data_IF_481837533532
#
_entry.id   IF_481837533532
#
_cell.length_a   1.000
_cell.length_b   1.000
_cell.length_c   1.000
_cell.angle_alpha   90.00
_cell.angle_beta   90.00
_cell.angle_gamma   90.00
#
_symmetry.space_group_name_H-M   'P 1'
#
loop_
_entity.id
_entity.type
_entity.pdbx_description
1 polymer ?
#
# COMPACT_ATOMS: atom_id res chain seq x y z
N UNK A 1 -2.09 -33.48 -10.48
CA UNK A 1 -3.39 -32.79 -9.37
C UNK A 1 -4.18 -34.08 -9.17
N UNK A 2 -4.99 -34.39 -9.89
CA UNK A 2 -6.13 -35.62 -9.42
C UNK A 2 -5.09 -37.15 -8.90
N UNK A 3 -4.10 -37.12 -9.81
CA UNK A 3 -3.57 -38.28 -9.09
C UNK A 3 -2.73 -38.08 -7.94
N UNK A 4 -2.24 -36.66 -7.62
CA UNK A 4 -1.65 -36.82 -6.55
C UNK A 4 -2.29 -36.88 -5.54
N UNK A 5 -3.48 -35.71 -5.19
CA UNK A 5 -4.78 -35.76 -4.52
C UNK A 5 -4.79 -37.21 -3.86
N UNK A 6 -4.96 -38.13 -4.73
CA UNK A 6 -5.49 -39.75 -4.01
C UNK A 6 -3.78 -40.23 -3.56
N UNK A 7 -3.32 -40.20 -4.42
CA UNK A 7 -1.97 -40.67 -3.46
C UNK A 7 -1.69 -39.52 -2.17
N UNK A 8 -2.13 -38.74 -1.67
CA UNK A 8 -1.70 -37.81 -1.18
C UNK A 8 -2.71 -38.95 -0.13
N UNK A 9 -4.29 -39.30 -0.12
CA UNK A 9 -4.84 -39.41 0.71
C UNK A 9 -4.63 -41.43 1.43
N UNK A 10 -4.29 -41.32 0.13
CA UNK A 10 -3.74 -43.22 0.21
C UNK A 10 -2.69 -43.45 1.42
N UNK A 11 -2.00 -42.13 1.87
CA UNK A 11 -0.64 -42.22 2.32
C UNK A 11 -1.19 -42.02 3.93
N UNK A 12 -2.45 -41.54 4.21
CA UNK A 12 -3.32 -41.34 5.17
C UNK A 12 -3.66 -42.58 6.14
N UNK A 13 -3.03 -42.69 7.49
CA UNK A 13 -3.78 -44.23 8.42
C UNK A 13 -4.83 -44.38 8.61
N UNK A 14 -5.09 -45.50 8.71
CA UNK A 14 -6.71 -46.24 8.56
C UNK A 14 -6.89 -45.53 10.16
N UNK A 15 -8.03 -44.87 9.85
CA UNK A 15 -9.00 -44.48 11.08
C UNK A 15 -8.65 -42.68 11.47
N UNK A 16 -8.21 -42.41 10.21
CA UNK A 16 -8.28 -40.85 10.12
C UNK A 16 -9.05 -39.96 9.48
N UNK A 17 -10.34 -40.38 8.50
CA UNK A 17 -11.15 -40.24 7.81
C UNK A 17 -11.94 -38.81 8.30
N UNK A 18 -11.92 -38.84 9.43
CA UNK A 18 -12.84 -37.48 10.40
C UNK A 18 -11.90 -36.47 10.19
N UNK A 19 -10.58 -36.33 9.93
CA UNK A 19 -9.67 -34.65 10.42
C UNK A 19 -9.82 -33.99 9.14
N UNK A 20 -10.16 -32.76 9.91
CA UNK A 20 -10.11 -31.96 8.78
C UNK A 20 -9.37 -31.79 7.37
N UNK A 21 -7.93 -31.95 7.66
CA UNK A 21 -7.04 -32.65 5.82
C UNK A 21 -7.59 -33.34 5.44
N UNK A 22 -8.54 -34.87 5.74
CA UNK A 22 -9.27 -35.87 5.19
C UNK A 22 -10.21 -35.22 4.58
N UNK A 23 -11.24 -34.48 4.92
CA UNK A 23 -12.12 -33.70 4.78
C UNK A 23 -11.62 -32.71 3.36
N UNK A 24 -10.83 -31.56 3.83
CA UNK A 24 -10.24 -30.87 2.93
C UNK A 24 -9.79 -31.60 1.44
N UNK A 25 -9.16 -33.03 1.57
CA UNK A 25 -8.33 -33.55 0.56
C UNK A 25 -9.70 -34.68 -0.57
N UNK A 26 -10.75 -34.73 0.28
CA UNK A 26 -11.70 -35.24 -0.57
C UNK A 26 -12.72 -34.04 -1.10
N UNK A 27 -13.16 -32.99 -0.76
CA UNK A 27 -13.11 -31.59 -1.31
C UNK A 27 -12.28 -30.98 -2.41
N UNK A 28 -11.13 -31.30 -2.15
CA UNK A 28 -10.10 -30.63 -3.34
C UNK A 28 -10.61 -31.93 -4.48
N UNK A 29 -10.62 -33.34 -4.03
CA UNK A 29 -10.86 -34.04 -5.16
C UNK A 29 -11.85 -33.94 -6.06
N UNK A 30 -12.99 -34.00 -5.37
CA UNK A 30 -14.63 -32.96 -5.92
C UNK A 30 -14.62 -32.01 -6.81
N UNK A 31 -13.81 -30.45 -6.30
CA UNK A 31 -13.66 -29.46 -6.75
C UNK A 31 -12.94 -30.13 -8.32
N UNK A 32 -11.05 -30.65 -8.62
CA UNK A 32 -10.92 -31.11 -9.60
C UNK A 32 -11.54 -32.09 -10.43
N UNK A 33 -12.40 -32.89 -10.04
CA UNK A 33 -13.33 -33.52 -11.00
C UNK A 33 -14.16 -32.01 -11.76
N UNK A 34 -15.04 -31.16 -10.79
CA UNK A 34 -15.20 -30.41 -11.28
C UNK A 34 -14.99 -28.77 -11.77
N UNK A 35 -13.71 -28.61 -12.13
CA UNK A 35 -13.34 -28.15 -12.57
C UNK A 35 -12.68 -29.17 -14.15
N UNK A 36 -12.34 -30.49 -14.02
CA UNK A 36 -12.74 -30.91 -15.79
C UNK A 36 -13.62 -31.38 -16.22
N UNK A 37 -14.99 -30.72 -15.55
CA UNK A 37 -16.37 -31.12 -16.40
C UNK A 37 -16.74 -29.62 -16.60
N UNK A 38 -16.66 -28.63 -15.85
CA UNK A 38 -16.40 -26.95 -16.47
C UNK A 38 -15.56 -26.87 -18.05
N UNK A 39 -14.24 -27.16 -17.93
CA UNK A 39 -13.42 -27.05 -18.77
C UNK A 39 -13.96 -27.80 -20.27
N UNK A 40 -13.99 -29.01 -19.72
CA UNK A 40 -15.51 -29.75 -21.01
C UNK A 40 -16.32 -29.55 -21.34
N UNK A 41 -17.28 -28.36 -20.77
CA UNK A 41 -18.10 -27.85 -21.07
C UNK A 41 -17.84 -26.54 -21.68
N UNK A 42 -16.93 -25.38 -21.46
CA UNK A 42 -16.21 -24.81 -21.85
C UNK A 42 -15.53 -24.83 -23.25
N UNK A 43 -14.43 -25.66 -23.32
CA UNK A 43 -14.40 -26.80 -24.63
C UNK A 43 -14.81 -26.72 -25.96
N UNK A 44 -15.81 -27.86 -25.47
CA UNK A 44 -17.34 -27.67 -26.62
C UNK A 44 -17.69 -26.93 -27.09
N UNK A 45 -17.68 -25.52 -26.20
CA UNK A 45 -18.19 -24.24 -27.16
C UNK A 45 -17.73 -23.60 -27.89
N UNK A 46 -16.37 -24.13 -27.89
CA UNK A 46 -14.95 -23.37 -28.07
C UNK A 46 -14.35 -24.13 -29.14
N UNK A 47 -14.85 -24.89 -30.20
CA UNK A 47 -13.75 -25.52 -31.08
C UNK A 47 -12.85 -24.81 -31.64
N UNK A 48 -11.70 -25.12 -31.99
CA UNK A 48 -10.47 -24.15 -32.50
C UNK A 48 -9.28 -23.83 -31.54
N UNK A 49 -8.92 -24.19 -30.35
CA UNK A 49 -8.18 -24.11 -29.02
C UNK A 49 -7.06 -24.64 -29.16
N UNK A 50 -6.79 -25.86 -30.25
CA UNK A 50 -5.90 -26.29 -31.09
C UNK A 50 -5.04 -25.67 -31.85
N UNK A 51 -5.09 -24.37 -32.33
CA UNK A 51 -4.18 -23.79 -32.83
C UNK A 51 -2.72 -23.39 -32.90
N UNK A 52 -1.67 -23.76 -33.19
CA UNK A 52 -0.46 -23.42 -32.89
C UNK A 52 -0.30 -21.94 -32.60
N UNK A 53 0.30 -21.15 -31.49
CA UNK A 53 0.25 -20.45 -30.99
C UNK A 53 -0.60 -20.17 -29.55
N UNK A 54 -1.01 -20.77 -28.80
CA UNK A 54 -1.76 -20.46 -27.52
C UNK A 54 -0.79 -21.07 -26.68
N UNK A 55 0.01 -20.34 -25.63
CA UNK A 55 0.80 -20.93 -24.92
C UNK A 55 0.76 -22.26 -23.94
N UNK A 56 1.58 -23.26 -23.83
CA UNK A 56 1.18 -24.49 -22.75
C UNK A 56 0.76 -23.96 -21.22
N UNK A 57 -0.28 -24.81 -21.13
CA UNK A 57 -0.45 -24.57 -19.95
C UNK A 57 0.48 -23.77 -18.56
N UNK A 58 -0.04 -23.21 -17.61
CA UNK A 58 1.25 -22.81 -16.60
C UNK A 58 1.21 -24.29 -15.56
N UNK A 59 2.68 -24.81 -16.22
CA UNK A 59 2.97 -26.08 -15.52
C UNK A 59 3.80 -25.62 -14.07
N UNK A 60 3.16 -25.24 -13.06
CA UNK A 60 3.97 -25.70 -11.92
C UNK A 60 5.40 -26.32 -11.38
N UNK A 61 6.20 -26.15 -12.27
CA UNK A 61 8.06 -26.81 -11.87
C UNK A 61 7.60 -27.96 -10.61
N UNK A 62 7.97 -29.11 -11.68
CA UNK A 62 8.43 -30.00 -10.18
C UNK A 62 9.10 -29.94 -8.78
N UNK A 63 9.73 -28.99 -8.82
CA UNK A 63 10.99 -28.17 -7.91
C UNK A 63 9.90 -28.18 -6.46
N UNK A 64 8.77 -28.38 -5.86
CA UNK A 64 8.24 -28.46 -4.54
C UNK A 64 8.03 -29.92 -4.35
N UNK A 65 8.15 -31.46 -5.07
CA UNK A 65 7.71 -32.73 -4.65
C UNK A 65 9.28 -33.09 -4.62
N UNK A 66 10.15 -32.70 -3.29
CA UNK A 66 10.93 -33.95 -2.44
C UNK A 66 10.65 -35.52 -2.97
N UNK A 67 11.47 -36.20 -2.93
CA UNK A 67 11.06 -37.74 -2.84
C UNK A 67 10.72 -38.61 -1.47
N UNK A 68 9.15 -38.53 -1.33
CA UNK A 68 7.79 -38.93 -0.45
C UNK A 68 8.65 -40.13 -0.83
N UNK A 69 9.77 -40.78 0.07
CA UNK A 69 10.08 -42.00 0.32
C UNK A 69 8.39 -43.38 -0.06
N UNK A 70 8.52 -43.80 -1.12
CA UNK A 70 7.47 -45.07 -0.66
C UNK A 70 8.06 -46.19 0.22
N UNK A 71 7.05 -46.55 1.04
CA UNK A 71 7.06 -47.21 1.77
C UNK A 71 6.65 -46.57 3.60
N UNK A 72 5.84 -46.77 4.36
CA UNK A 72 5.85 -46.49 5.83
C UNK A 72 4.27 -45.25 6.05
N UNK A 73 3.70 -45.17 5.77
CA UNK A 73 2.65 -43.59 5.72
C UNK A 73 2.80 -42.39 6.91
N UNK A 74 2.55 -41.58 6.11
CA UNK A 74 3.33 -40.15 6.66
C UNK A 74 2.25 -39.88 8.12
N UNK A 75 2.94 -39.39 9.06
CA UNK A 75 1.82 -39.01 10.38
C UNK A 75 1.48 -37.71 9.77
N UNK A 76 0.60 -37.51 10.47
CA UNK A 76 -0.03 -36.42 9.86
C UNK A 76 0.47 -34.87 10.28
N UNK A 77 1.15 -34.88 11.60
CA UNK A 77 2.05 -34.30 12.32
C UNK A 77 2.86 -33.06 10.72
N UNK A 78 3.30 -34.42 10.06
CA UNK A 78 4.57 -34.00 9.14
C UNK A 78 3.94 -33.16 8.07
N UNK A 79 2.98 -33.82 7.91
CA UNK A 79 2.12 -33.44 6.22
C UNK A 79 1.50 -32.07 6.64
N UNK A 80 1.12 -31.53 8.06
CA UNK A 80 0.62 -30.49 8.39
C UNK A 80 1.71 -29.24 8.82
N UNK A 81 2.93 -29.54 9.06
CA UNK A 81 4.51 -29.16 9.00
C UNK A 81 4.77 -28.44 7.50
N UNK A 82 4.19 -29.61 6.87
CA UNK A 82 4.74 -29.43 4.73
C UNK A 82 3.88 -28.19 4.41
N UNK A 83 2.43 -28.40 4.84
CA UNK A 83 0.90 -27.60 4.63
C UNK A 83 1.56 -26.14 4.98
N UNK A 84 1.39 -26.20 6.31
CA UNK A 84 1.87 -24.79 6.44
C UNK A 84 2.91 -24.09 5.99
N UNK A 85 4.15 -24.50 5.86
CA UNK A 85 5.02 -24.08 5.05
C UNK A 85 5.03 -23.52 3.77
N UNK A 86 4.28 -24.37 2.80
CA UNK A 86 3.73 -24.41 1.51
C UNK A 86 2.38 -22.55 1.52
N UNK A 87 1.58 -23.11 1.96
CA UNK A 87 1.13 -21.69 2.63
C UNK A 87 1.46 -20.57 2.99
N UNK A 88 2.43 -20.27 3.69
CA UNK A 88 3.41 -19.14 3.70
C UNK A 88 3.82 -18.79 2.40
N UNK A 89 4.08 -19.89 1.99
CA UNK A 89 5.16 -19.72 0.48
C UNK A 89 3.99 -19.20 -0.34
N UNK A 90 2.60 -19.17 -0.28
CA UNK A 90 1.84 -19.57 -1.28
C UNK A 90 0.61 -18.03 -1.64
N UNK A 91 0.34 -17.72 -0.20
CA UNK A 91 -0.13 -16.88 0.32
C UNK A 91 0.08 -15.58 1.41
N UNK A 92 1.30 -16.39 1.56
CA UNK A 92 1.55 -15.09 2.87
C UNK A 92 1.60 -15.52 4.37
N UNK A 93 2.42 -14.63 5.53
CA UNK A 93 1.81 -15.37 6.63
C UNK A 93 0.51 -14.95 7.28
N UNK A 94 -0.37 -15.47 6.20
CA UNK A 94 -1.69 -15.23 7.13
C UNK A 94 -2.32 -15.85 8.26
N UNK A 95 -3.07 -14.91 9.14
CA UNK A 95 -3.79 -15.56 10.32
C UNK A 95 -4.52 -16.77 10.24
N UNK A 96 -4.56 -17.01 9.16
CA UNK A 96 -5.81 -18.00 8.84
C UNK A 96 -5.01 -19.57 8.38
N UNK A 97 -6.03 -20.49 8.92
CA UNK A 97 -5.37 -22.19 8.84
C UNK A 97 -5.23 -22.45 7.34
N UNK A 98 -3.71 -23.39 6.71
CA UNK A 98 -3.46 -23.71 5.62
C UNK A 98 -4.95 -24.06 4.86
N UNK A 99 -5.87 -24.96 5.64
CA UNK A 99 -6.61 -25.54 5.51
C UNK A 99 -8.11 -24.50 4.74
N UNK A 100 -8.52 -23.74 5.32
CA UNK A 100 -9.37 -22.73 4.91
C UNK A 100 -8.87 -21.99 3.91
N UNK A 101 -7.47 -21.55 3.76
CA UNK A 101 -7.01 -21.10 2.89
C UNK A 101 -7.09 -21.41 1.37
N UNK A 102 -6.88 -22.63 1.16
CA UNK A 102 -6.79 -23.73 -0.04
C UNK A 102 -8.55 -23.52 0.05
N UNK A 103 -9.18 -24.56 1.04
CA UNK A 103 -10.24 -24.77 0.76
C UNK A 103 -11.36 -22.75 0.05
N UNK A 104 -11.45 -22.28 0.52
CA UNK A 104 -11.49 -20.85 -0.11
C UNK A 104 -11.49 -20.17 -1.23
N UNK A 105 -10.11 -20.50 -1.77
CA UNK A 105 -9.58 -20.62 -3.30
C UNK A 105 -10.08 -21.97 -3.90
N UNK A 106 -10.39 -22.82 -3.21
CA UNK A 106 -11.36 -23.86 -4.08
C UNK A 106 -12.62 -23.47 -4.17
N UNK A 107 -13.55 -22.90 -3.47
CA UNK A 107 -14.52 -21.81 -3.75
C UNK A 107 -14.84 -21.25 -4.85
N UNK A 108 -13.86 -20.04 -4.78
CA UNK A 108 -13.47 -19.03 -5.32
C UNK A 108 -13.51 -19.26 -7.04
N UNK A 109 -12.95 -20.56 -7.15
CA UNK A 109 -12.51 -21.05 -8.31
C UNK A 109 -13.61 -21.87 -8.92
N UNK A 110 -14.14 -22.55 -8.43
CA UNK A 110 -15.32 -23.69 -8.71
C UNK A 110 -16.53 -22.45 -9.03
N UNK A 111 -16.54 -21.53 -8.15
CA UNK A 111 -17.69 -20.54 -8.58
C UNK A 111 -17.44 -20.23 -9.63
N UNK A 112 -16.05 -19.17 -10.04
CA UNK A 112 -15.74 -18.70 -11.15
C UNK A 112 -16.18 -19.61 -12.18
N UNK A 113 -15.63 -20.51 -12.13
CA UNK A 113 -15.70 -21.14 -13.34
C UNK A 113 -16.95 -22.02 -13.56
N UNK A 114 -17.74 -22.24 -12.73
CA UNK A 114 -19.22 -22.83 -12.76
C UNK A 114 -19.98 -21.56 -13.15
N UNK A 115 -19.56 -20.27 -13.40
CA UNK A 115 -20.43 -18.88 -13.96
C UNK A 115 -19.76 -18.57 -15.18
N UNK A 116 -18.83 -19.24 -15.73
CA UNK A 116 -18.07 -19.46 -16.90
C UNK A 116 -18.70 -20.45 -17.75
N UNK A 117 -19.23 -21.68 -17.34
CA UNK A 117 -19.64 -22.71 -17.73
C UNK A 117 -21.04 -22.08 -18.38
N UNK A 118 -21.54 -22.02 -17.23
CA UNK A 118 -23.04 -21.22 -17.42
C UNK A 118 -23.38 -20.39 -18.43
N UNK A 119 -22.86 -19.32 -18.13
CA UNK A 119 -22.52 -18.04 -19.18
C UNK A 119 -22.49 -18.46 -21.22
N UNK A 120 -21.17 -19.80 -20.75
CA UNK A 120 -20.81 -19.87 -22.38
C UNK A 120 -21.95 -21.26 -22.45
N UNK A 121 -22.86 -21.52 -21.93
CA UNK A 121 -23.88 -22.79 -22.11
C UNK A 121 -25.57 -22.03 -22.29
N UNK A 122 -25.46 -21.16 -22.00
CA UNK A 122 -26.77 -20.16 -21.64
C UNK A 122 -26.68 -19.39 -23.32
N UNK A 123 -25.38 -19.22 -23.87
CA UNK A 123 -24.71 -18.60 -25.58
C UNK A 123 -24.15 -16.72 -25.27
N UNK A 124 -23.66 -16.45 -23.64
CA UNK A 124 -23.67 -15.24 -23.99
C UNK A 124 -22.35 -14.75 -24.26
N UNK A 125 -21.61 -15.90 -25.19
CA UNK A 125 -20.28 -15.85 -25.76
C UNK A 125 -20.63 -16.55 -26.82
N UNK A 126 -21.68 -17.27 -27.54
CA UNK A 126 -22.17 -17.43 -28.75
C UNK A 126 -22.09 -15.66 -29.61
N UNK A 127 -21.07 -16.11 -30.67
CA UNK A 127 -21.10 -14.02 -31.50
C UNK A 127 -22.10 -14.39 -32.14
N UNK A 128 -23.44 -13.77 -32.34
CA UNK A 128 -24.62 -13.78 -33.17
C UNK A 128 -24.28 -14.44 -34.14
N UNK A 129 -25.02 -15.33 -34.59
CA UNK A 129 -24.93 -15.98 -36.08
C UNK A 129 -25.69 -15.15 -37.31
N UNK A 130 -25.39 -15.14 -38.15
CA UNK A 130 -26.50 -14.17 -39.08
C UNK A 130 -27.52 -15.56 -39.18
N UNK A 131 -29.16 -15.08 -39.89
CA UNK A 131 -29.64 -16.10 -39.21
C UNK A 131 -29.76 -16.83 -40.09
N UNK A 132 -30.22 -18.00 -39.27
CA UNK A 132 -30.48 -19.30 -39.66
C UNK A 132 -31.70 -19.50 -41.04
N UNK A 133 -31.33 -19.92 -42.02
CA UNK A 133 -32.22 -20.36 -43.20
C UNK A 133 -33.17 -21.49 -42.97
N UNK A 134 -34.19 -21.28 -42.86
CA UNK A 134 -35.45 -22.52 -42.69
C UNK A 134 -35.41 -23.31 -44.10
N UNK A 135 -35.26 -24.69 -44.02
CA UNK A 135 -35.61 -25.82 -44.71
C UNK A 135 -37.51 -26.13 -45.37
N UNK A 136 -37.27 -27.13 -46.57
CA UNK A 136 -36.30 -27.44 -47.51
C UNK A 136 -36.68 -27.73 -49.37
N UNK A 137 -36.47 -27.66 -50.19
CA UNK A 137 -36.58 -28.03 -51.58
C UNK A 137 -36.33 -28.87 -52.27
N UNK A 138 -36.27 -30.24 -52.28
CA UNK A 138 -35.67 -30.94 -53.52
C UNK A 138 -35.02 -30.45 -55.40
N UNK A 139 -33.94 -31.32 -55.11
CA UNK A 139 -33.26 -31.55 -56.49
C UNK A 139 -31.66 -31.72 -56.27
N UNK A 140 -30.82 -32.39 -56.60
CA UNK A 140 -30.65 -33.47 -57.73
C UNK A 140 -29.27 -33.28 -58.24
N UNK A 141 -28.22 -34.14 -57.96
CA UNK A 141 -27.31 -34.19 -59.28
C UNK A 141 -26.07 -33.94 -59.45
N UNK A 142 -24.84 -34.06 -59.43
CA UNK A 142 -23.91 -34.02 -60.01
C UNK A 142 -22.73 -33.03 -61.24
N UNK A 143 -21.76 -33.39 -60.78
CA UNK A 143 -20.35 -33.15 -61.43
C UNK A 143 -20.20 -31.68 -62.13
N UNK A 144 -18.81 -31.36 -62.24
CA UNK A 144 -17.48 -31.20 -61.48
C UNK A 144 -16.20 -30.25 -62.02
N UNK A 145 -15.47 -31.15 -61.62
CA UNK A 145 -13.69 -30.81 -62.08
C UNK A 145 -13.37 -28.92 -62.32
N UNK A 146 -12.90 -28.52 -62.23
CA UNK A 146 -11.73 -27.72 -62.81
C UNK A 146 -10.60 -26.91 -61.74
N UNK A 147 -9.67 -26.74 -61.99
CA UNK A 147 -8.13 -26.58 -61.39
C UNK A 147 -8.24 -24.93 -61.26
N UNK A 148 -6.91 -24.68 -60.53
CA UNK A 148 -6.21 -23.54 -60.34
C UNK A 148 -4.93 -23.03 -61.26
N UNK A 149 -4.35 -21.70 -60.93
CA UNK A 149 -3.87 -21.26 -60.05
C UNK A 149 -4.32 -19.40 -60.72
N UNK A 150 -3.09 -18.77 -61.04
CA UNK A 150 -2.43 -18.23 -59.91
C UNK A 150 -2.64 -16.37 -59.45
N UNK A 151 -1.90 -15.70 -58.00
CA UNK A 151 -1.16 -14.93 -57.61
C UNK A 151 -1.30 -13.50 -58.55
N UNK A 152 -0.43 -12.68 -57.10
CA UNK A 152 -1.16 -11.42 -57.32
C UNK A 152 -1.20 -10.63 -56.25
N UNK A 153 0.01 -10.14 -55.97
CA UNK A 153 0.60 -9.28 -54.76
C UNK A 153 0.14 -7.67 -55.09
N UNK A 154 -0.25 -6.82 -54.10
CA UNK A 154 -0.31 -5.41 -54.27
C UNK A 154 -0.25 -4.47 -52.85
N UNK A 155 0.90 -4.10 -52.48
CA UNK A 155 0.72 -3.18 -51.29
C UNK A 155 0.85 -2.15 -51.88
N UNK A 156 0.27 -1.48 -51.70
CA UNK A 156 0.48 0.23 -51.31
C UNK A 156 0.18 1.15 -50.60
N UNK A 157 0.72 1.36 -49.85
CA UNK A 157 0.72 2.75 -49.13
C UNK A 157 0.15 4.07 -50.14
N UNK A 158 -0.56 4.76 -49.92
CA UNK A 158 -0.67 6.51 -49.78
C UNK A 158 -1.64 7.34 -49.13
N UNK A 159 -1.54 7.99 -48.27
CA UNK A 159 -2.19 8.93 -47.76
C UNK A 159 -1.71 10.41 -48.32
N UNK A 160 -2.30 11.25 -48.66
CA UNK A 160 -2.26 12.81 -48.90
C UNK A 160 -3.40 13.22 -48.44
N UNK A 161 -3.21 14.43 -47.80
CA UNK A 161 -4.09 16.04 -47.71
C UNK A 161 -5.46 16.22 -48.10
N UNK A 162 -5.96 17.22 -47.18
CA UNK A 162 -7.20 17.80 -47.28
C UNK A 162 -6.98 19.13 -48.18
N UNK A 163 -8.03 19.52 -49.18
CA UNK A 163 -8.31 20.83 -49.30
C UNK A 163 -8.43 21.45 -51.11
N UNK A 164 -9.65 21.61 -51.65
CA UNK A 164 -9.90 22.64 -52.64
C UNK A 164 -11.08 22.38 -53.05
N UNK A 165 -12.05 23.82 -53.19
CA UNK A 165 -13.53 23.42 -53.67
C UNK A 165 -13.37 24.18 -54.86
N UNK A 166 -14.13 24.68 -55.77
CA UNK A 166 -15.86 24.88 -55.87
C UNK A 166 -16.25 23.91 -56.60
N UNK A 167 -17.50 23.32 -56.96
CA UNK A 167 -18.88 23.20 -57.69
C UNK A 167 -20.04 22.34 -57.59
N UNK A 168 -21.61 23.56 -57.24
CA UNK A 168 -22.71 23.16 -57.56
C UNK A 168 -23.40 21.84 -56.56
N UNK A 169 -24.06 22.27 -56.04
CA UNK A 169 -25.27 21.99 -55.54
C UNK A 169 -26.52 21.87 -56.39
N UNK A 170 -27.17 20.86 -56.75
CA UNK A 170 -28.12 20.70 -55.51
C UNK A 170 -28.52 19.10 -55.44
N UNK A 171 -28.58 18.43 -54.20
CA UNK A 171 -28.66 17.12 -53.40
C UNK A 171 -28.78 16.79 -52.15
N UNK A 172 -30.36 17.35 -51.41
CA UNK A 172 -30.60 16.98 -50.30
C UNK A 172 -31.16 15.28 -49.88
N UNK A 173 -29.85 14.49 -50.40
CA UNK A 173 -29.31 13.35 -49.36
C UNK A 173 -29.60 13.30 -48.39
N UNK A 174 -30.62 12.51 -47.44
CA UNK A 174 -30.87 12.32 -45.92
C UNK A 174 -29.64 11.61 -45.71
N UNK A 175 -28.45 11.82 -45.41
CA UNK A 175 -27.23 10.76 -45.05
C UNK A 175 -28.00 10.02 -44.20
N UNK A 176 -27.56 8.71 -44.20
CA UNK A 176 -28.47 7.17 -43.45
C UNK A 176 -27.39 8.09 -42.12
N UNK A 177 -28.26 8.16 -40.68
CA UNK A 177 -28.47 8.38 -40.06
C UNK A 177 -26.98 8.74 -39.31
N UNK A 178 -26.69 10.03 -38.55
CA UNK A 178 -25.55 9.81 -37.71
C UNK A 178 -25.37 8.66 -36.36
N UNK A 179 -24.72 7.83 -36.85
CA UNK A 179 -24.59 6.62 -36.34
C UNK A 179 -24.13 6.83 -34.73
N UNK A 180 -25.12 7.02 -34.05
CA UNK A 180 -24.77 6.86 -32.57
C UNK A 180 -24.30 6.13 -32.23
N UNK A 181 -22.79 5.77 -31.97
CA UNK A 181 -22.00 4.69 -31.14
C UNK A 181 -22.84 4.19 -29.84
N UNK A 182 -23.45 3.33 -30.02
CA UNK A 182 -24.21 2.91 -28.79
C UNK A 182 -23.50 3.17 -27.61
N UNK A 183 -24.54 3.90 -27.25
CA UNK A 183 -23.97 4.63 -25.74
C UNK A 183 -23.21 3.72 -24.60
N UNK A 184 -23.91 2.61 -24.63
CA UNK A 184 -23.56 1.10 -24.06
C UNK A 184 -21.95 1.07 -24.49
N UNK A 185 -21.79 0.71 -25.85
CA UNK A 185 -19.86 0.37 -26.01
C UNK A 185 -19.38 1.45 -25.90
N UNK A 186 -19.58 2.80 -25.78
CA UNK A 186 -18.74 4.35 -25.54
C UNK A 186 -18.37 4.10 -24.36
N UNK A 187 -19.67 3.56 -22.84
CA UNK A 187 -19.68 3.50 -21.97
C UNK A 187 -18.45 2.23 -21.16
N UNK A 188 -19.01 1.10 -22.14
CA UNK A 188 -17.49 0.35 -21.99
C UNK A 188 -15.86 0.12 -22.51
N UNK A 189 -16.06 0.77 -23.77
CA UNK A 189 -15.17 1.52 -23.86
C UNK A 189 -14.12 2.56 -23.47
N UNK A 190 -14.82 3.56 -22.33
CA UNK A 190 -14.43 4.17 -20.78
C UNK A 190 -14.12 3.44 -19.85
N UNK A 191 -15.09 2.46 -19.52
CA UNK A 191 -14.49 1.49 -18.10
C UNK A 191 -13.10 0.68 -18.63
N UNK A 192 -13.03 -0.10 -19.94
CA UNK A 192 -12.20 -0.66 -20.18
C UNK A 192 -10.72 0.28 -20.21
N UNK A 193 -10.79 1.32 -20.57
CA UNK A 193 -9.56 2.38 -20.73
C UNK A 193 -8.99 3.00 -19.49
N UNK A 194 -10.21 2.71 -18.57
CA UNK A 194 -9.72 2.73 -16.73
C UNK A 194 -8.92 1.55 -16.35
N UNK A 195 -9.71 0.45 -16.82
CA UNK A 195 -8.92 -0.90 -16.21
C UNK A 195 -7.70 -0.88 -16.98
N UNK A 196 -7.61 -0.60 -18.01
CA UNK A 196 -6.07 -1.00 -18.64
C UNK A 196 -5.24 0.58 -18.24
N UNK A 197 -5.46 1.40 -17.75
CA UNK A 197 -4.84 2.62 -16.69
C UNK A 197 -4.36 2.12 -15.47
N UNK A 198 -5.53 1.69 -14.75
CA UNK A 198 -5.14 0.78 -13.46
C UNK A 198 -4.21 -0.61 -14.16
N UNK A 199 -4.28 -1.25 -14.80
CA UNK A 199 -3.40 -2.14 -14.94
C UNK A 199 -1.71 -1.28 -15.11
N UNK A 200 -1.56 -1.06 -16.26
CA UNK A 200 -0.57 -0.02 -16.46
C UNK A 200 0.11 0.99 -15.43
N UNK A 201 -0.70 1.03 -14.67
CA UNK A 201 -0.10 1.44 -13.22
C UNK A 201 0.29 0.64 -12.19
N UNK A 202 0.00 -0.01 -12.22
CA UNK A 202 0.00 -1.64 -11.27
C UNK A 202 1.42 -2.03 -11.45
N UNK A 203 1.62 -2.46 -13.31
CA UNK A 203 2.69 -2.78 -13.21
C UNK A 203 3.78 -1.84 -13.52
N UNK A 204 3.47 -0.55 -13.90
CA UNK A 204 4.54 0.51 -13.69
C UNK A 204 5.08 0.52 -12.26
N UNK A 205 4.47 0.46 -11.15
CA UNK A 205 5.04 0.87 -9.81
C UNK A 205 5.55 -1.05 -9.90
N UNK A 206 5.33 -2.02 -9.91
CA UNK A 206 5.81 -3.46 -9.84
C UNK A 206 7.44 -3.23 -10.75
N UNK A 207 7.10 -2.67 -12.13
CA UNK A 207 8.19 -2.59 -12.54
C UNK A 207 9.79 -1.82 -12.26
N UNK A 208 8.70 -0.59 -11.61
CA UNK A 208 9.37 0.94 -10.88
C UNK A 208 10.23 0.28 -9.29
N UNK A 209 9.52 -0.79 -8.98
CA UNK A 209 10.04 -1.80 -7.55
C UNK A 209 11.09 -1.10 -6.84
N UNK A 210 12.34 -1.87 -7.48
CA UNK A 210 13.69 -1.45 -7.37
C UNK A 210 14.30 -0.36 -7.38
N UNK A 211 14.06 0.57 -8.44
CA UNK A 211 14.66 1.71 -8.60
C UNK A 211 13.51 2.89 -7.24
N UNK A 212 12.69 2.36 -6.92
CA UNK A 212 11.84 3.03 -5.97
C UNK A 212 12.67 2.35 -4.48
N UNK A 213 12.29 1.54 -4.42
CA UNK A 213 13.45 1.20 -3.26
C UNK A 213 14.94 1.59 -3.14
N UNK A 214 15.91 1.88 -4.30
CA UNK A 214 17.01 2.04 -3.97
C UNK A 214 16.85 3.81 -3.84
N UNK A 215 15.98 4.45 -4.80
CA UNK A 215 16.13 5.74 -3.81
C UNK A 215 15.56 5.92 -2.46
N UNK A 216 14.61 5.20 -1.91
CA UNK A 216 13.84 5.03 -0.42
C UNK A 216 14.99 5.07 0.32
N UNK A 217 15.93 4.19 -0.03
CA UNK A 217 16.98 4.13 0.78
C UNK A 217 17.82 4.91 0.94
N UNK A 218 18.28 5.91 0.32
CA UNK A 218 18.79 7.49 0.63
C UNK A 218 17.99 8.05 1.84
N UNK A 219 18.89 8.73 2.46
CA UNK A 219 18.04 9.70 3.42
C UNK A 219 17.74 10.97 2.86
N UNK A 220 16.44 11.26 3.03
CA UNK A 220 16.05 12.47 2.94
C UNK A 220 16.26 14.01 2.95
N UNK A 221 16.57 14.37 1.68
CA UNK A 221 16.94 15.81 2.06
C UNK A 221 16.05 16.70 2.42
N UNK A 222 16.47 17.30 3.85
CA UNK A 222 15.31 18.70 4.09
C UNK A 222 16.49 19.65 4.23
N UNK A 223 16.06 20.83 3.59
CA UNK A 223 16.39 21.90 3.32
C UNK A 223 16.06 23.03 4.50
N UNK A 224 17.26 23.59 5.24
CA UNK A 224 17.09 24.49 6.04
C UNK A 224 16.12 25.97 5.70
N UNK A 225 15.67 26.42 6.48
CA UNK A 225 14.59 28.03 6.24
C UNK A 225 16.35 28.49 6.65
N UNK A 226 16.44 28.98 5.27
CA UNK A 226 17.78 30.13 5.59
C UNK A 226 17.14 31.57 4.97
N UNK A 227 16.88 32.49 6.27
CA UNK A 227 16.48 33.70 5.88
C UNK A 227 17.99 34.41 5.12
N UNK A 228 17.73 35.80 4.44
CA UNK A 228 18.42 36.37 3.43
C UNK A 228 18.36 37.86 4.48
N UNK A 229 20.09 37.96 4.33
CA UNK A 229 19.99 39.33 4.57
C UNK A 229 19.33 40.95 4.44
N UNK A 230 18.73 41.35 4.95
CA UNK A 230 18.85 42.25 5.98
C UNK A 230 17.89 41.25 6.93
N UNK A 231 17.36 40.08 6.89
CA UNK A 231 16.04 39.81 7.46
C UNK A 231 16.75 38.82 8.27
N UNK A 232 17.65 39.02 9.41
CA UNK A 232 18.16 38.09 10.65
C UNK A 232 17.53 39.11 11.72
N UNK A 233 16.02 39.04 11.57
CA UNK A 233 15.43 39.33 12.71
C UNK A 233 15.44 37.99 13.45
N UNK A 234 14.91 38.12 14.60
CA UNK A 234 14.62 36.84 15.09
C UNK A 234 13.92 36.03 14.48
N UNK A 235 13.74 34.65 13.73
CA UNK A 235 12.49 33.92 13.48
C UNK A 235 11.46 34.58 13.59
N UNK A 236 10.83 35.16 12.23
CA UNK A 236 9.21 35.86 12.60
C UNK A 236 8.04 34.71 12.75
N UNK A 237 8.40 33.50 12.67
CA UNK A 237 7.58 32.76 13.14
C UNK A 237 7.40 32.80 14.25
N UNK A 238 8.54 32.57 15.29
CA UNK A 238 9.00 32.12 16.83
C UNK A 238 8.62 33.41 17.24
N UNK A 239 9.20 34.67 17.24
CA UNK A 239 8.65 36.10 17.63
C UNK A 239 7.35 36.39 17.62
N UNK A 240 6.30 35.87 16.22
CA UNK A 240 4.73 35.90 16.37
C UNK A 240 4.25 35.17 17.49
N UNK A 241 4.57 34.36 18.12
CA UNK A 241 3.95 32.97 19.00
C UNK A 241 3.96 33.59 20.14
N UNK A 242 2.14 33.84 20.12
CA UNK A 242 1.45 34.26 21.24
C UNK A 242 2.44 33.82 22.68
N UNK A 243 2.84 32.54 22.85
CA UNK A 243 2.89 32.06 24.15
C UNK A 243 4.54 32.18 23.69
N UNK A 244 5.05 32.60 23.42
CA UNK A 244 6.65 33.33 23.51
C UNK A 244 6.43 34.76 23.80
N UNK A 245 5.55 35.73 23.06
CA UNK A 245 5.38 36.76 23.58
C UNK A 245 4.81 36.87 25.26
N UNK A 246 4.06 35.65 25.59
CA UNK A 246 3.82 35.34 27.13
C UNK A 246 4.99 35.25 27.83
N UNK A 247 6.00 34.33 27.56
CA UNK A 247 7.12 34.02 28.30
C UNK A 247 8.09 35.21 27.97
N UNK A 248 8.23 35.63 27.08
CA UNK A 248 9.26 37.08 27.54
C UNK A 248 8.95 38.27 27.94
N UNK A 249 7.16 38.49 28.16
CA UNK A 249 6.68 39.38 29.02
C UNK A 249 6.98 38.69 30.73
N UNK A 250 6.67 37.60 30.94
CA UNK A 250 6.53 37.22 32.28
C UNK A 250 8.22 36.66 33.17
N UNK A 251 9.46 36.59 31.71
CA UNK A 251 10.64 36.86 32.15
C UNK A 251 10.85 38.09 32.44
N UNK A 252 10.61 39.44 31.86
CA UNK A 252 11.04 40.96 31.66
C UNK A 252 10.17 40.85 33.32
N UNK A 253 9.09 41.15 33.61
CA UNK A 253 8.58 40.99 35.16
C UNK A 253 9.14 40.51 36.29
N UNK A 254 9.84 39.18 35.86
CA UNK A 254 10.56 38.32 36.72
C UNK A 254 11.72 39.18 36.84
N UNK A 255 12.62 39.57 36.01
CA UNK A 255 14.18 40.38 36.36
C UNK A 255 13.70 41.69 36.42
N UNK A 256 12.86 42.30 36.37
CA UNK A 256 12.50 43.91 37.23
C UNK A 256 12.39 43.43 38.64
N UNK A 257 11.38 42.79 38.95
CA UNK A 257 11.16 41.87 40.71
C UNK A 257 12.51 41.37 41.24
N UNK A 258 13.16 41.04 40.41
CA UNK A 258 14.50 40.46 41.19
C UNK A 258 15.70 41.46 41.28
N UNK A 259 15.55 42.94 40.69
CA UNK A 259 16.39 43.53 40.56
C UNK A 259 15.88 44.33 41.62
N UNK A 260 14.53 44.78 41.57
CA UNK A 260 14.01 45.61 43.14
C UNK A 260 13.46 45.08 44.28
N UNK A 261 14.06 43.33 44.71
CA UNK A 261 13.83 43.60 45.73
C UNK A 261 14.56 44.05 46.81
N UNK A 262 13.89 44.88 47.83
CA UNK A 262 14.52 45.61 49.26
C UNK A 262 13.48 45.55 50.20
N UNK A 263 14.13 46.23 51.17
CA UNK A 263 13.73 45.52 52.89
C UNK A 263 12.56 46.35 52.95
N UNK A 264 11.58 45.81 53.66
CA UNK A 264 10.20 46.56 53.87
C UNK A 264 10.68 47.68 55.22
N UNK A 265 10.41 48.50 55.25
CA UNK A 265 10.83 49.78 55.75
C UNK A 265 9.62 50.06 56.97
N UNK A 266 10.24 50.05 58.04
CA UNK A 266 9.14 49.94 59.39
C UNK A 266 8.61 51.26 59.99
N UNK A 267 9.65 52.39 59.85
CA UNK A 267 9.45 53.59 60.32
C UNK A 267 7.83 54.55 60.12
N UNK A 268 7.46 53.92 59.32
CA UNK A 268 5.81 54.36 58.90
C UNK A 268 6.20 55.76 58.20
N UNK A 269 7.13 56.25 57.56
CA UNK A 269 7.44 57.38 57.13
C UNK A 269 5.87 57.98 56.25
N UNK A 270 5.45 57.38 55.50
CA UNK A 270 4.57 57.59 54.52
C UNK A 270 3.11 57.11 55.05
N UNK A 271 2.19 57.63 55.69
CA UNK A 271 0.64 57.60 56.10
C UNK A 271 -0.12 56.67 54.92
N UNK A 272 -0.11 56.41 53.85
CA UNK A 272 -0.25 55.32 52.63
C UNK A 272 0.10 53.78 52.69
N UNK A 273 1.65 53.45 53.47
CA UNK A 273 2.03 52.48 53.11
C UNK A 273 1.09 51.40 53.88
N UNK A 274 1.24 50.35 53.37
CA UNK A 274 0.78 49.12 53.96
C UNK A 274 0.75 48.43 55.65
N UNK A 275 0.61 47.71 56.39
CA UNK A 275 1.61 47.37 57.49
C UNK A 275 2.59 46.76 56.56
N UNK A 276 3.95 46.73 57.98
CA UNK A 276 5.37 46.02 56.46
C UNK A 276 4.56 44.15 57.42
N UNK A 277 3.72 43.42 57.76
CA UNK A 277 3.63 42.91 57.78
C UNK A 277 2.66 42.18 56.21
N UNK A 278 1.57 43.13 55.95
CA UNK A 278 1.11 43.22 54.69
C UNK A 278 1.61 43.41 53.40
N UNK A 279 2.87 44.64 53.50
CA UNK A 279 3.98 44.36 52.55
C UNK A 279 4.44 43.16 52.35
N UNK A 280 5.24 42.81 52.98
CA UNK A 280 5.52 41.17 53.03
C UNK A 280 4.97 40.65 52.38
N UNK A 281 3.34 40.36 53.09
CA UNK A 281 2.43 39.42 52.24
C UNK A 281 2.30 39.32 50.80
N UNK A 282 2.13 40.68 50.63
CA UNK A 282 1.90 41.37 49.33
C UNK A 282 2.92 40.54 48.66
N UNK A 283 4.09 40.93 48.77
CA UNK A 283 5.11 40.45 47.92
C UNK A 283 5.21 38.61 47.62
N UNK A 284 4.94 38.04 48.65
CA UNK A 284 4.84 36.65 49.08
C UNK A 284 3.77 36.31 47.71
N UNK A 285 2.59 36.94 47.89
CA UNK A 285 1.39 36.95 46.84
C UNK A 285 1.64 36.99 45.70
N UNK A 286 2.02 38.10 45.16
CA UNK A 286 2.74 38.58 44.13
C UNK A 286 3.80 37.14 43.81
N UNK A 287 4.53 36.79 44.07
CA UNK A 287 5.70 35.54 43.69
C UNK A 287 4.77 34.61 43.63
N UNK A 288 3.50 34.04 44.41
CA UNK A 288 2.86 32.99 44.40
C UNK A 288 1.91 32.56 42.76
N UNK A 289 1.55 34.29 42.67
CA UNK A 289 1.03 34.38 41.60
C UNK A 289 1.66 34.38 40.52
N UNK A 290 2.71 34.46 40.08
CA UNK A 290 3.58 34.97 39.25
C UNK A 290 4.28 33.04 39.00
N UNK A 291 5.04 32.19 40.14
CA UNK A 291 4.47 31.14 39.94
C UNK A 291 3.82 30.13 39.73
N UNK A 292 2.28 30.31 39.80
CA UNK A 292 0.99 29.39 39.18
C UNK A 292 0.53 29.94 37.97
N UNK A 293 0.97 31.15 37.60
CA UNK A 293 1.21 31.55 36.02
C UNK A 293 2.45 30.77 34.94
N UNK A 294 3.51 30.62 35.39
CA UNK A 294 4.42 30.06 35.56
C UNK A 294 4.06 28.47 34.74
N UNK A 295 3.96 28.28 35.52
CA UNK A 295 3.22 26.57 35.76
C UNK A 295 2.08 25.82 34.52
N UNK A 296 1.77 26.95 34.70
CA UNK A 296 0.44 27.13 33.51
C UNK A 296 0.63 27.29 31.99
N UNK A 297 1.59 28.23 32.33
CA UNK A 297 2.73 28.57 30.70
C UNK A 297 3.26 27.57 30.63
N UNK A 298 4.09 27.18 31.36
CA UNK A 298 5.17 25.28 31.24
C UNK A 298 4.82 24.49 30.51
N UNK A 299 2.79 24.06 30.94
CA UNK A 299 2.21 23.13 30.61
C UNK A 299 1.47 23.64 29.09
N UNK A 300 1.40 24.92 28.75
CA UNK A 300 0.46 25.56 27.43
C UNK A 300 1.83 25.08 26.60
N UNK A 301 3.03 25.56 27.29
CA UNK A 301 4.34 25.62 26.14
C UNK A 301 4.61 24.14 25.68
N UNK A 302 4.89 23.05 26.52
CA UNK A 302 4.93 21.80 26.33
C UNK A 302 3.77 21.12 25.54
N UNK A 303 2.39 21.42 25.56
CA UNK A 303 1.34 20.86 24.35
C UNK A 303 1.34 21.53 23.32
N UNK A 304 2.20 22.86 22.95
CA UNK A 304 2.33 23.43 21.67
C UNK A 304 3.43 22.82 20.74
N UNK A 305 4.87 22.49 21.71
CA UNK A 305 5.78 22.24 21.25
C UNK A 305 5.72 20.40 21.05
N UNK A 306 4.94 19.78 21.63
CA UNK A 306 4.65 18.38 20.94
C UNK A 306 3.76 18.71 19.92
N UNK A 307 2.35 19.54 19.60
CA UNK A 307 1.52 19.39 18.67
C UNK A 307 2.49 20.55 17.26
N UNK A 308 3.41 21.07 17.34
CA UNK A 308 4.11 21.32 16.16
C UNK A 308 5.17 19.94 15.88
N UNK A 309 5.67 19.18 16.87
CA UNK A 309 6.32 18.04 16.16
C UNK A 309 5.83 16.42 15.63
N UNK A 310 5.27 16.61 14.41
CA UNK A 310 5.06 15.11 13.98
C UNK A 310 5.38 13.53 14.90
N UNK A 311 4.05 13.25 15.35
CA UNK A 311 4.18 11.41 15.52
C UNK A 311 4.51 12.13 17.25
N UNK A 312 4.99 13.36 18.16
CA UNK A 312 5.20 13.22 19.56
C UNK A 312 3.69 13.43 20.24
N UNK A 313 3.08 13.24 19.76
CA UNK A 313 1.78 12.86 20.37
C UNK A 313 0.67 11.67 20.23
N UNK A 314 0.44 11.11 21.32
CA UNK A 314 -0.57 9.60 21.52
C UNK A 314 -1.85 10.24 20.55
N UNK A 315 -2.68 9.46 19.82
CA UNK A 315 -3.82 9.16 19.30
C UNK A 315 -5.50 9.37 20.64
N UNK A 316 -5.65 10.12 21.02
CA UNK A 316 -6.80 10.26 22.30
C UNK A 316 -7.82 11.35 21.52
N UNK A 317 -9.15 10.56 22.37
CA UNK A 317 -9.82 11.60 22.35
C UNK A 317 -10.22 12.43 23.15
N UNK A 318 -9.71 12.43 24.17
CA UNK A 318 -10.16 13.73 25.12
C UNK A 318 -9.14 14.89 25.55
N UNK A 319 -8.03 14.12 25.32
CA UNK A 319 -6.52 14.99 25.95
C UNK A 319 -5.30 14.56 24.70
N UNK A 320 -4.49 15.85 24.77
CA UNK A 320 -3.28 15.61 24.20
C UNK A 320 -2.13 15.35 25.23
N UNK A 321 -1.61 13.70 25.00
CA UNK A 321 -0.61 13.33 25.64
C UNK A 321 0.33 13.10 25.17
N UNK A 322 1.40 13.06 25.66
CA UNK A 322 2.96 12.68 25.03
C UNK A 322 3.59 11.52 24.98
N UNK A 323 4.07 11.37 23.38
CA UNK A 323 4.54 10.22 23.31
C UNK A 323 5.95 9.91 24.39
N UNK A 324 5.83 8.50 24.89
CA UNK A 324 6.71 7.87 25.81
C UNK A 324 7.87 8.00 24.94
N UNK A 325 8.47 7.92 23.28
CA UNK A 325 9.73 8.01 22.58
C UNK A 325 10.07 9.71 22.78
N UNK A 326 9.01 10.86 22.27
CA UNK A 326 8.89 12.09 22.60
C UNK A 326 9.78 12.45 23.55
N UNK A 327 9.34 11.92 24.77
CA UNK A 327 9.93 12.14 26.38
C UNK A 327 10.94 11.71 26.51
N UNK A 328 11.58 10.56 26.00
CA UNK A 328 12.87 9.56 26.59
C UNK A 328 14.06 10.34 25.36
N UNK A 329 13.41 11.16 24.11
CA UNK A 329 14.30 11.65 23.11
C UNK A 329 14.39 12.99 23.61
N UNK A 330 13.58 13.55 24.54
CA UNK A 330 13.43 15.39 25.39
C UNK A 330 14.25 15.14 26.10
N UNK A 331 14.73 13.84 26.98
CA UNK A 331 15.75 13.97 27.88
C UNK A 331 17.11 13.71 27.69
N UNK A 332 17.26 13.02 26.05
CA UNK A 332 18.48 12.70 25.70
C UNK A 332 19.07 13.77 25.54
N UNK A 333 18.22 14.85 24.45
CA UNK A 333 18.42 15.94 24.15
C UNK A 333 19.35 17.17 25.14
N UNK A 334 18.87 17.16 26.28
CA UNK A 334 19.52 17.74 27.76
C UNK A 334 21.00 17.67 27.82
N UNK A 335 21.65 16.58 27.56
CA UNK A 335 22.92 15.98 27.43
C UNK A 335 23.98 15.94 26.34
N UNK A 336 23.09 16.31 25.09
CA UNK A 336 23.13 16.04 23.92
C UNK A 336 23.43 14.72 22.54
N UNK A 337 24.75 13.95 23.72
CA UNK A 337 25.86 12.96 23.50
C UNK A 337 25.26 11.80 24.84
N UNK A 338 24.57 11.47 25.15
CA UNK A 338 24.79 10.14 26.18
C UNK A 338 25.75 8.85 25.89
N UNK A 339 25.31 8.68 24.88
CA UNK A 339 26.86 7.57 24.39
C UNK A 339 28.11 7.44 24.12
N UNK A 340 29.03 7.04 25.40
CA UNK A 340 30.19 7.43 25.17
C UNK A 340 30.88 5.97 24.45
N UNK A 341 31.13 5.88 23.24
CA UNK A 341 32.05 4.65 22.77
C UNK A 341 33.76 4.93 22.89
N UNK A 342 34.64 3.87 23.22
CA UNK A 342 35.84 4.01 22.60
C UNK A 342 36.77 2.99 21.57
N UNK A 343 36.97 4.14 20.57
CA UNK A 343 37.54 3.30 19.96
C UNK A 343 39.41 3.68 20.18
N UNK A 344 40.01 2.33 20.01
CA UNK A 344 41.37 2.77 20.26
C UNK A 344 42.08 2.59 18.91
N UNK A 345 42.59 3.31 18.78
CA UNK A 345 43.43 3.84 17.33
C UNK A 345 45.47 3.54 17.68
N UNK A 346 46.00 2.56 16.67
CA UNK A 346 47.56 3.11 17.35
C UNK A 346 47.81 3.72 17.08
N UNK A 347 48.34 4.75 18.29
CA UNK A 347 49.38 5.80 18.36
C UNK A 347 50.71 5.30 18.68
N UNK A 348 51.17 5.42 17.12
CA UNK A 348 52.79 5.20 17.75
C UNK A 348 53.28 6.44 18.19
N UNK A 349 54.37 6.08 19.07
CA UNK A 349 54.60 6.00 20.17
C UNK A 349 54.81 7.64 20.38
N UNK A 350 54.07 8.52 20.70
CA UNK A 350 54.36 10.17 20.71
C UNK A 350 55.22 10.47 22.20
N UNK A 351 56.28 10.42 21.91
CA UNK A 351 57.46 11.18 22.92
C UNK A 351 57.05 11.31 24.27
N UNK A 352 56.51 10.63 25.65
CA UNK A 352 56.74 11.53 26.71
C UNK A 352 57.71 12.70 26.86
N UNK A 353 57.57 13.28 26.38
CA UNK A 353 58.88 15.01 27.20
C UNK A 353 57.85 15.18 28.46
N UNK A 354 58.98 14.32 29.35
CA UNK A 354 58.63 13.98 30.89
C UNK A 354 58.93 15.49 31.29
N UNK A 355 58.32 16.25 31.37
CA UNK A 355 58.26 17.36 32.30
C UNK A 355 59.31 17.57 33.72
N UNK A 356 60.01 17.52 33.49
CA UNK A 356 61.51 17.31 34.78
C UNK A 356 60.98 18.40 36.22
N UNK A 357 60.84 17.33 37.08
CA UNK A 357 60.26 18.44 38.26
C UNK A 357 62.06 18.23 39.07
N UNK A 358 62.00 19.73 39.05
CA UNK A 358 63.07 20.61 39.63
C UNK A 358 62.62 21.51 39.75
#
# INVERSE_FOLDING_TARGET
MSVEVGRLRDFLQGGQEATDLALLLRDLETSCSDIRQFCKKIRRRMPGTDAPGIPAALAFGSQLIGPLAENEGLPVAALEELAFKANEQIYGSLSSSPYECLHQSCTILISTMNKLATAMQEGEYDAEQPPSKPPPSRSAQLRGSGGPPPSGIATLVSGIAVRGTPGQAPGSLPGPGLVKDSPLLLQQISAMRLHISQLQHENSILKGAQMKASLAALPPLHVAKLSLPPHEGPASELAAGVLYCKTSQLLETLNQLSTHTHVVDITRASPASKSPSAQLMEQVAQFKSLSDTIEKLKDEVLKETVSQRPGATVPTDFATFLSSAFLRAKEEQQDDTVYMGKVAFHLAQCTATSANPR
#
